data_IF_071053468130
#
_entry.id   IF_071053468130
#
_cell.length_a   1.000
_cell.length_b   1.000
_cell.length_c   1.000
_cell.angle_alpha   90.00
_cell.angle_beta   90.00
_cell.angle_gamma   90.00
#
_symmetry.space_group_name_H-M   'P 1'
#
loop_
_entity.id
_entity.type
_entity.pdbx_description
1 polymer ?
#
# COMPACT_ATOMS: atom_id res chain seq x y z
N UNK A 1 -1.57 12.28 9.20
CA UNK A 1 -2.38 11.25 7.92
C UNK A 1 -2.68 12.15 6.93
N UNK A 2 -4.18 12.84 7.11
CA UNK A 2 -5.00 13.19 5.68
C UNK A 2 -4.27 14.11 4.91
N UNK A 3 -3.04 15.16 5.83
CA UNK A 3 -2.59 16.31 4.94
C UNK A 3 -1.38 15.50 4.63
N UNK A 4 -0.62 14.74 4.74
CA UNK A 4 0.34 14.14 4.02
C UNK A 4 0.25 12.86 2.48
N UNK A 5 -1.26 12.56 2.37
CA UNK A 5 -2.13 11.70 1.78
C UNK A 5 -1.82 12.01 0.50
N UNK A 6 -2.51 13.67 0.87
CA UNK A 6 -2.68 14.41 -0.10
C UNK A 6 -1.60 14.87 -1.46
N UNK A 7 -0.25 15.16 -0.50
CA UNK A 7 1.17 15.96 -0.69
C UNK A 7 1.65 14.68 -1.47
N UNK A 8 1.53 13.07 -0.86
CA UNK A 8 2.21 11.93 -2.02
C UNK A 8 1.19 11.43 -2.74
N UNK A 9 0.58 12.31 -3.49
CA UNK A 9 -0.75 11.77 -4.70
C UNK A 9 -1.19 10.33 -4.29
N UNK A 10 -1.66 10.13 -2.78
CA UNK A 10 -2.10 8.55 -2.58
C UNK A 10 -3.74 9.44 -2.87
N UNK A 11 -4.34 8.65 -3.67
CA UNK A 11 -5.65 9.13 -4.23
C UNK A 11 -6.68 8.70 -2.94
N UNK A 12 -6.40 7.35 -1.73
CA UNK A 12 -7.11 6.84 -1.68
C UNK A 12 -6.53 6.16 -0.71
N UNK A 13 -7.15 6.09 0.74
CA UNK A 13 -6.80 4.86 1.61
C UNK A 13 -8.21 3.32 1.48
N UNK A 14 -7.66 2.55 0.88
CA UNK A 14 -8.09 1.36 0.84
C UNK A 14 -8.56 0.70 1.99
N UNK A 15 -8.03 0.25 2.91
CA UNK A 15 -8.10 -0.29 3.76
C UNK A 15 -6.54 -0.49 4.99
N UNK A 16 -6.94 -0.70 5.98
CA UNK A 16 -5.82 -0.98 7.14
C UNK A 16 -6.39 -2.02 8.02
N UNK A 17 -5.04 -2.86 8.40
CA UNK A 17 -5.56 -3.77 8.63
C UNK A 17 -4.24 -4.26 10.43
N UNK A 18 -3.94 -4.61 11.28
CA UNK A 18 -2.74 -4.50 12.52
C UNK A 18 -3.39 -6.02 12.79
N UNK A 19 -1.87 -7.12 12.80
CA UNK A 19 -1.90 -8.11 13.73
C UNK A 19 -1.46 -7.94 14.72
N UNK A 20 -2.34 -7.68 15.82
CA UNK A 20 -1.63 -7.23 17.37
C UNK A 20 -0.40 -8.41 17.96
N UNK A 21 -0.88 -9.58 17.28
CA UNK A 21 0.19 -10.74 17.77
C UNK A 21 1.20 -10.52 16.79
N UNK A 22 1.38 -10.18 15.77
CA UNK A 22 2.97 -10.76 14.80
C UNK A 22 3.15 -9.07 14.88
N UNK A 23 2.69 -7.84 15.24
CA UNK A 23 2.85 -6.47 15.53
C UNK A 23 3.04 -6.05 14.47
N UNK A 24 2.43 -6.64 12.61
CA UNK A 24 2.18 -6.16 11.43
C UNK A 24 1.10 -5.47 11.33
N UNK A 25 1.34 -4.49 10.34
CA UNK A 25 0.51 -3.28 9.59
C UNK A 25 0.46 -3.19 8.26
N UNK A 26 -1.00 -3.51 8.26
CA UNK A 26 -0.92 -4.03 6.51
C UNK A 26 -1.80 -2.70 6.38
N UNK A 27 -1.42 -1.58 5.53
CA UNK A 27 -2.05 -0.60 4.65
C UNK A 27 -2.20 -0.99 3.22
N UNK A 28 -3.38 -0.88 2.74
CA UNK A 28 -3.81 -1.00 1.51
C UNK A 28 -3.93 0.32 0.44
N UNK A 29 -3.36 0.70 -0.03
CA UNK A 29 -3.42 2.20 -0.45
C UNK A 29 -3.37 2.40 -2.08
N UNK A 30 -4.02 3.30 -2.55
CA UNK A 30 -4.65 3.11 -3.93
C UNK A 30 -3.80 4.12 -4.26
N UNK A 31 -2.94 4.29 -5.22
CA UNK A 31 -1.51 5.44 -5.54
C UNK A 31 -0.95 4.58 -6.75
N UNK A 32 -0.75 6.25 -7.57
CA UNK A 32 0.41 5.63 -8.94
C UNK A 32 1.60 5.43 -8.87
N UNK A 33 2.51 5.99 -7.91
CA UNK A 33 4.07 5.44 -7.45
C UNK A 33 4.27 5.08 -6.47
N UNK A 34 4.62 4.37 -6.14
CA UNK A 34 5.36 2.65 -5.23
C UNK A 34 6.39 3.82 -3.95
N UNK A 35 7.15 4.71 -4.89
CA UNK A 35 7.92 6.12 -4.76
C UNK A 35 7.74 6.74 -3.69
N UNK A 36 6.01 7.25 -4.12
CA UNK A 36 5.36 8.49 -3.50
C UNK A 36 5.13 7.67 -1.88
N UNK A 37 4.47 6.75 -2.23
CA UNK A 37 4.55 5.41 -1.08
C UNK A 37 5.28 5.33 0.06
N UNK A 38 6.75 5.22 -0.27
CA UNK A 38 8.05 5.43 0.29
C UNK A 38 8.24 6.96 1.07
N UNK A 39 8.03 7.65 0.09
CA UNK A 39 8.08 8.56 0.60
C UNK A 39 7.38 9.12 2.04
N UNK A 40 5.51 8.88 1.99
CA UNK A 40 5.37 8.82 2.87
C UNK A 40 5.54 8.64 4.26
N UNK A 41 5.71 7.08 4.13
CA UNK A 41 6.81 6.24 5.11
C UNK A 41 7.45 6.78 5.88
N UNK A 42 8.33 7.61 4.95
CA UNK A 42 9.13 8.30 5.48
C UNK A 42 9.27 9.47 6.56
N UNK A 43 8.13 10.29 5.69
CA UNK A 43 7.56 11.74 6.13
C UNK A 43 6.75 11.31 7.63
N UNK A 44 6.52 10.35 7.50
CA UNK A 44 5.42 10.29 8.89
C UNK A 44 5.90 9.48 9.57
N UNK A 45 7.29 8.81 9.64
CA UNK A 45 8.20 8.30 10.40
C UNK A 45 7.95 6.70 10.91
N UNK A 46 7.05 6.23 9.84
CA UNK A 46 6.84 4.79 9.79
C UNK A 46 8.64 3.74 9.85
N UNK A 47 9.06 4.14 8.65
CA UNK A 47 10.51 3.85 8.50
C UNK A 47 11.35 3.92 8.96
N UNK A 48 11.49 4.52 10.19
CA UNK A 48 12.31 4.65 11.43
C UNK A 48 11.98 4.09 12.52
N UNK A 49 10.75 3.29 12.57
CA UNK A 49 10.46 2.22 14.00
C UNK A 49 10.00 1.16 12.94
N UNK A 50 9.78 0.56 11.90
CA UNK A 50 9.35 -0.65 11.23
C UNK A 50 10.15 -1.07 10.24
N UNK A 51 9.95 -1.91 9.73
CA UNK A 51 10.40 -2.49 8.14
C UNK A 51 9.13 -2.51 7.53
N UNK A 52 9.85 -1.51 6.47
CA UNK A 52 8.34 -1.51 5.59
C UNK A 52 8.75 -2.01 4.32
N UNK A 53 7.55 -3.22 3.49
CA UNK A 53 7.87 -3.76 2.69
C UNK A 53 6.75 -3.12 1.51
N UNK A 54 6.34 -2.49 0.24
CA UNK A 54 5.76 -2.16 -0.68
C UNK A 54 5.62 -2.98 -1.44
N UNK A 55 3.98 -3.44 -1.79
CA UNK A 55 3.71 -4.54 -3.00
C UNK A 55 2.93 -3.98 -3.82
N UNK A 56 3.07 -3.99 -5.10
CA UNK A 56 2.29 -3.83 -6.28
C UNK A 56 1.00 -4.95 -6.36
N UNK A 57 -0.43 -4.40 -5.96
CA UNK A 57 -1.65 -5.36 -6.24
C UNK A 57 -1.98 -5.12 -7.34
N UNK A 58 -2.46 -6.65 -8.18
CA UNK A 58 -3.22 -6.76 -9.51
C UNK A 58 -4.76 -6.97 -8.68
N UNK A 59 -5.71 -6.31 -9.78
CA UNK A 59 -7.19 -6.61 -9.59
C UNK A 59 -7.30 -8.05 -9.75
N UNK A 60 -7.82 -9.02 -8.57
CA UNK A 60 -8.76 -10.15 -8.69
C UNK A 60 -9.43 -10.99 -10.18
N UNK A 61 -10.08 -9.69 -10.39
CA UNK A 61 -10.84 -10.05 -11.69
C UNK A 61 -10.01 -10.59 -12.83
N UNK A 62 -8.89 -8.91 -13.11
CA UNK A 62 -8.00 -9.08 -14.08
C UNK A 62 -7.12 -10.28 -14.19
N UNK A 63 -6.69 -10.59 -12.97
CA UNK A 63 -5.88 -11.66 -13.01
C UNK A 63 -6.52 -13.20 -12.92
N UNK A 64 -7.56 -13.58 -12.88
CA UNK A 64 -8.16 -14.42 -12.91
C UNK A 64 -8.58 -14.33 -14.78
N UNK A 65 -9.11 -13.49 -15.52
CA UNK A 65 -9.17 -13.10 -16.68
C UNK A 65 -8.13 -13.97 -17.47
N UNK A 66 -6.64 -13.41 -16.82
CA UNK A 66 -5.04 -13.40 -18.27
C UNK A 66 -4.95 -14.86 -17.51
N UNK A 67 -5.45 -15.49 -16.43
CA UNK A 67 -5.22 -16.62 -16.60
C UNK A 67 -6.30 -18.03 -17.43
N UNK A 68 -7.31 -17.38 -16.98
CA UNK A 68 -8.49 -18.13 -18.43
C UNK A 68 -7.93 -17.82 -19.91
N UNK A 69 -7.54 -16.64 -20.55
CA UNK A 69 -6.80 -16.45 -21.37
C UNK A 69 -5.38 -17.10 -21.92
N UNK A 70 -4.73 -18.17 -20.99
CA UNK A 70 -3.86 -18.50 -21.30
C UNK A 70 -4.11 -19.87 -21.43
N UNK A 71 -5.43 -20.49 -21.00
CA UNK A 71 -5.60 -21.97 -21.39
C UNK A 71 -5.96 -22.28 -22.49
#
# INVERSE_FOLDING_TARGET
>A
MKANVRKFNITKVVGFYMSVLEHEWIIILDAKSAHDIEQLCIAVGISSISTVKIVPMNDFRVTIKRLQSQK
#
